data_IF_118640702082
#
_entry.id   IF_118640702082
#
_cell.length_a   1.000
_cell.length_b   1.000
_cell.length_c   1.000
_cell.angle_alpha   90.00
_cell.angle_beta   90.00
_cell.angle_gamma   90.00
#
_symmetry.space_group_name_H-M   'P 1'
#
loop_
_entity.id
_entity.type
_entity.pdbx_description
1 polymer ?
#
# COMPACT_ATOMS: atom_id res chain seq x y z
N UNK A 1 4.55 17.26 -0.08
CA UNK A 1 3.47 16.51 0.01
C UNK A 1 3.44 16.07 0.84
N UNK A 2 2.48 15.67 2.06
CA UNK A 2 2.16 14.70 2.52
C UNK A 2 1.08 13.34 2.22
N UNK A 3 1.51 12.23 2.94
CA UNK A 3 0.76 11.02 2.49
C UNK A 3 0.69 10.45 3.45
N UNK A 4 -0.83 10.15 3.73
CA UNK A 4 -1.31 9.26 4.79
C UNK A 4 -1.37 7.73 4.01
N UNK A 5 -0.62 6.58 4.43
CA UNK A 5 -0.88 5.23 4.03
C UNK A 5 -0.89 4.14 5.04
N UNK A 6 -2.20 3.81 4.71
CA UNK A 6 -2.25 2.41 5.27
C UNK A 6 -3.44 1.46 4.54
N UNK A 7 -3.09 0.13 4.81
CA UNK A 7 -3.26 -1.46 4.19
C UNK A 7 -4.62 -1.95 5.14
N UNK A 8 -5.15 -3.25 5.15
CA UNK A 8 -5.59 -4.40 5.54
C UNK A 8 -6.97 -3.81 6.37
N UNK A 9 -7.62 -2.94 5.93
CA UNK A 9 -8.63 -2.49 6.60
C UNK A 9 -9.69 -3.32 6.90
N UNK A 10 -9.92 -4.57 6.34
CA UNK A 10 -11.07 -5.43 6.25
C UNK A 10 -12.36 -4.57 6.63
N UNK A 11 -12.78 -4.40 6.36
CA UNK A 11 -14.31 -3.38 6.54
C UNK A 11 -14.18 -3.05 7.88
N UNK A 12 -13.29 -2.67 9.03
CA UNK A 12 -13.23 -2.08 9.70
C UNK A 12 -13.84 -0.81 9.58
N UNK A 13 -15.04 -0.72 10.04
CA UNK A 13 -15.61 0.84 9.94
C UNK A 13 -14.90 1.82 10.76
N UNK A 14 -14.50 1.88 11.99
CA UNK A 14 -13.83 2.74 12.97
C UNK A 14 -12.98 3.21 12.58
N UNK A 15 -12.01 2.45 11.68
CA UNK A 15 -10.45 2.87 10.91
C UNK A 15 -11.10 3.38 9.79
N UNK A 16 -12.31 3.66 8.55
CA UNK A 16 -11.96 4.63 7.87
C UNK A 16 -13.10 5.36 8.52
N UNK A 17 -13.78 5.60 9.27
CA UNK A 17 -14.32 6.64 10.32
C UNK A 17 -12.69 7.85 10.39
N UNK A 18 -12.09 7.17 10.86
CA UNK A 18 -10.54 8.07 11.50
C UNK A 18 -9.79 8.11 10.24
N UNK A 19 -9.81 7.48 8.72
CA UNK A 19 -9.33 7.94 8.02
C UNK A 19 -10.12 9.80 7.40
N UNK A 20 -11.62 9.57 7.19
CA UNK A 20 -11.98 10.57 6.81
C UNK A 20 -12.42 11.53 7.55
N UNK A 21 -11.63 10.99 9.33
CA UNK A 21 -11.02 12.54 10.08
C UNK A 21 -9.98 13.24 9.29
N UNK A 22 -8.70 12.23 9.11
CA UNK A 22 -7.59 12.82 8.91
C UNK A 22 -7.47 13.21 7.40
N UNK A 23 -8.35 13.38 6.37
CA UNK A 23 -8.39 13.38 5.17
C UNK A 23 -7.66 14.87 4.51
N UNK A 24 -8.50 15.90 5.22
CA UNK A 24 -8.17 17.47 5.29
C UNK A 24 -7.01 17.86 5.82
N UNK A 25 -6.49 16.74 6.25
CA UNK A 25 -5.29 17.24 6.55
C UNK A 25 -3.31 16.71 5.92
N UNK A 26 -3.76 15.98 4.80
CA UNK A 26 -2.64 15.36 4.31
C UNK A 26 -3.15 15.63 2.85
N UNK A 27 -2.42 15.44 1.66
CA UNK A 27 -2.19 15.78 0.29
C UNK A 27 -3.18 14.12 -0.38
N UNK A 28 -2.58 13.41 0.52
CA UNK A 28 -3.17 11.87 -0.67
C UNK A 28 -3.54 10.83 0.49
N UNK A 29 -4.53 9.88 0.28
CA UNK A 29 -4.74 8.94 1.50
C UNK A 29 -4.22 7.48 0.63
N UNK A 30 -3.35 6.93 0.87
CA UNK A 30 -2.79 5.45 -0.04
C UNK A 30 -3.48 4.37 0.36
N UNK A 31 -4.09 3.38 0.46
CA UNK A 31 -4.58 2.51 0.80
C UNK A 31 -4.10 1.32 -0.07
N UNK A 32 -2.89 0.18 -0.27
CA UNK A 32 -2.68 -0.44 -1.08
C UNK A 32 -3.54 -1.98 -0.81
N UNK A 33 -4.86 -2.13 -0.99
CA UNK A 33 -5.36 -2.96 -0.81
C UNK A 33 -6.28 -3.68 0.70
N UNK A 34 -7.05 -4.87 0.25
CA UNK A 34 -7.79 -5.40 1.71
C UNK A 34 -8.63 -4.82 2.47
N UNK A 35 -9.48 -3.98 1.34
CA UNK A 35 -10.35 -3.11 1.90
C UNK A 35 -11.89 -3.96 2.62
N UNK A 36 -12.16 -5.05 1.78
CA UNK A 36 -13.13 -5.53 2.49
C UNK A 36 -12.35 -7.10 3.19
N UNK A 37 -13.48 -7.85 4.22
CA UNK A 37 -13.54 -8.87 4.59
C UNK A 37 -14.16 -10.53 4.03
N UNK A 38 -13.39 -11.12 3.49
CA UNK A 38 -13.79 -12.34 3.09
C UNK A 38 -14.70 -13.02 4.05
N UNK A 39 -14.26 -12.84 5.28
CA UNK A 39 -14.96 -14.02 6.50
C UNK A 39 -15.30 -12.81 7.23
N UNK A 40 -16.61 -12.74 7.61
CA UNK A 40 -17.26 -11.87 8.09
C UNK A 40 -18.62 -12.19 8.36
N UNK A 41 -19.01 -10.93 9.35
CA UNK A 41 -20.61 -10.93 9.70
C UNK A 41 -21.68 -10.60 8.56
N UNK A 42 -20.71 -9.22 7.58
CA UNK A 42 -21.70 -8.67 6.61
C UNK A 42 -21.01 -9.60 5.23
N UNK A 43 -21.99 -9.51 4.21
CA UNK A 43 -22.00 -10.09 3.02
C UNK A 43 -21.37 -9.25 2.35
N UNK A 44 -20.78 -9.71 0.65
CA UNK A 44 -19.24 -8.81 0.05
C UNK A 44 -20.74 -7.44 -0.26
N UNK A 45 -21.15 -7.92 -0.97
CA UNK A 45 -22.11 -7.02 -1.85
C UNK A 45 -22.66 -5.68 -0.47
N UNK A 46 -22.48 -5.88 0.73
CA UNK A 46 -23.30 -5.09 1.15
C UNK A 46 -22.04 -4.44 1.86
N UNK A 47 -20.73 -4.57 2.07
CA UNK A 47 -19.72 -4.51 2.40
C UNK A 47 -18.97 -3.26 1.36
N UNK A 48 -19.08 -3.50 -0.05
CA UNK A 48 -18.65 -3.22 -1.42
C UNK A 48 -19.56 -2.08 -1.03
N UNK A 49 -21.11 -2.04 -0.99
CA UNK A 49 -21.97 -0.36 -1.32
C UNK A 49 -21.06 0.34 -0.41
N UNK A 50 -20.30 0.05 1.20
CA UNK A 50 -20.46 0.80 2.65
C UNK A 50 -19.16 1.46 2.12
N UNK A 51 -18.37 0.07 1.39
CA UNK A 51 -16.67 1.17 1.26
C UNK A 51 -16.45 1.93 0.20
N UNK A 52 -17.34 1.92 -0.76
CA UNK A 52 -17.60 2.57 -1.76
C UNK A 52 -17.80 3.90 -1.18
N UNK A 53 -18.76 4.43 -0.32
CA UNK A 53 -19.11 5.36 0.01
C UNK A 53 -17.61 6.15 0.95
N UNK A 54 -17.56 5.20 1.43
CA UNK A 54 -16.45 5.76 2.26
C UNK A 54 -14.78 6.55 1.27
N UNK A 55 -14.83 5.35 0.48
CA UNK A 55 -13.89 6.10 -0.65
C UNK A 55 -14.40 7.75 -1.17
N UNK A 56 -15.50 7.32 -1.55
CA UNK A 56 -16.21 8.50 -2.20
C UNK A 56 -15.95 10.09 -0.94
N UNK A 57 -16.27 9.70 0.16
CA UNK A 57 -16.43 11.14 1.39
C UNK A 57 -14.41 11.05 1.44
N UNK A 58 -13.52 10.23 1.05
CA UNK A 58 -12.26 10.59 0.95
C UNK A 58 -11.90 11.38 0.36
N UNK A 59 -12.44 10.71 -1.17
CA UNK A 59 -11.96 11.84 -2.16
C UNK A 59 -12.79 13.33 -2.77
N UNK A 60 -13.86 13.53 -1.95
CA UNK A 60 -14.49 14.50 -1.35
C UNK A 60 -13.44 16.15 -0.83
N UNK A 61 -12.37 15.15 -0.16
CA UNK A 61 -11.39 16.05 0.80
C UNK A 61 -9.97 15.99 0.15
N UNK A 62 -9.73 14.68 -0.30
CA UNK A 62 -8.11 14.79 -0.26
C UNK A 62 -7.99 13.72 -1.96
N UNK A 63 -6.72 13.57 -2.70
CA UNK A 63 -6.53 12.71 -3.01
C UNK A 63 -6.17 11.17 -2.73
N UNK A 64 -7.30 9.90 -3.28
CA UNK A 64 -6.91 8.93 -2.81
C UNK A 64 -6.92 7.90 -3.75
N UNK A 65 -5.67 7.38 -3.45
CA UNK A 65 -4.98 6.05 -3.99
C UNK A 65 -5.72 4.69 -3.83
N UNK A 66 -6.26 4.19 -4.41
CA UNK A 66 -6.64 3.03 -3.77
C UNK A 66 -6.60 1.98 -4.85
N UNK A 67 -5.45 0.70 -4.16
CA UNK A 67 -5.49 -0.73 -4.83
C UNK A 67 -6.21 -1.91 -4.03
N UNK A 68 -6.21 -2.90 -5.23
CA UNK A 68 -7.49 -4.06 -4.88
C UNK A 68 -6.11 -5.06 -3.38
N UNK A 69 -6.41 -5.38 -2.88
CA UNK A 69 -5.91 -6.86 -2.23
C UNK A 69 -6.60 -8.26 -2.91
N UNK A 70 -6.10 -9.37 -2.35
CA UNK A 70 -6.58 -10.78 -2.64
C UNK A 70 -8.16 -10.83 -1.70
N UNK A 71 -8.62 -9.85 -0.71
CA UNK A 71 -9.65 -10.17 -0.38
C UNK A 71 -10.89 -9.58 -1.11
N UNK A 72 -10.66 -8.28 -1.89
CA UNK A 72 -10.87 -7.16 -2.76
C UNK A 72 -11.85 -7.48 -3.87
N UNK A 73 -11.54 -9.29 -4.25
CA UNK A 73 -12.12 -9.72 -5.63
C UNK A 73 -13.60 -10.06 -5.17
N UNK A 74 -13.96 -9.54 -6.39
CA UNK A 74 -16.07 -9.85 -6.58
C UNK A 74 -16.29 -10.41 -7.80
N UNK A 75 -15.46 -11.18 -8.26
CA UNK A 75 -15.90 -12.01 -9.41
C UNK A 75 -14.12 -12.27 -10.66
N UNK A 76 -15.29 -12.99 -11.36
CA UNK A 76 -13.94 -13.46 -12.74
C UNK A 76 -14.50 -12.02 -13.85
N UNK A 77 -13.28 -11.69 -13.81
CA UNK A 77 -12.50 -10.49 -14.67
C UNK A 77 -13.15 -11.07 -16.45
N UNK A 78 -12.69 -9.98 -17.16
CA UNK A 78 -12.49 -10.13 -18.72
C UNK A 78 -11.81 -11.37 -19.47
N UNK A 79 -10.91 -11.59 -18.59
CA UNK A 79 -9.80 -12.70 -18.69
C UNK A 79 -10.04 -13.85 -18.17
N UNK A 80 -11.27 -14.03 -17.41
CA UNK A 80 -11.81 -15.20 -16.93
C UNK A 80 -11.04 -15.33 -15.26
N UNK A 81 -10.32 -14.58 -14.69
CA UNK A 81 -9.35 -14.61 -13.63
C UNK A 81 -10.13 -13.80 -13.07
N UNK A 82 -9.99 -13.70 -11.76
CA UNK A 82 -10.41 -13.09 -10.44
C UNK A 82 -10.31 -11.47 -10.80
N UNK A 83 -11.10 -10.81 -10.54
CA UNK A 83 -10.91 -9.86 -10.41
C UNK A 83 -11.37 -8.26 -9.43
N UNK A 84 -11.29 -6.86 -9.03
CA UNK A 84 -11.76 -6.07 -8.93
C UNK A 84 -13.08 -5.64 -9.30
N UNK A 85 -13.72 -6.05 -9.91
CA UNK A 85 -14.83 -4.42 -10.57
C UNK A 85 -15.06 -3.61 -10.14
N UNK A 86 -15.92 -4.03 -8.88
CA UNK A 86 -16.47 -2.65 -8.41
C UNK A 86 -15.52 -1.61 -7.83
N UNK A 87 -14.15 -1.58 -7.39
CA UNK A 87 -13.96 -0.70 -7.31
C UNK A 87 -13.15 0.15 -8.75
N UNK A 88 -12.52 -0.87 -9.55
CA UNK A 88 -12.85 0.53 -11.28
C UNK A 88 -13.91 1.18 -11.57
N UNK A 89 -15.06 0.81 -11.13
CA UNK A 89 -15.96 1.56 -11.40
C UNK A 89 -16.20 2.79 -10.65
N UNK A 90 -15.61 2.75 -9.49
CA UNK A 90 -15.39 4.23 -8.60
C UNK A 90 -14.43 5.22 -8.98
N UNK A 91 -13.58 5.15 -9.75
CA UNK A 91 -12.87 5.43 -10.66
C UNK A 91 -12.99 6.97 -10.82
N UNK A 92 -12.79 8.46 -10.25
CA UNK A 92 -13.05 9.75 -10.46
C UNK A 92 -11.63 10.52 -10.74
N UNK A 93 -12.07 11.82 -10.79
CA UNK A 93 -10.46 12.36 -10.65
C UNK A 93 -9.95 12.91 -9.12
N UNK A 94 -10.19 12.03 -8.60
CA UNK A 94 -9.89 12.38 -6.99
C UNK A 94 -9.46 11.00 -6.77
N UNK A 95 -10.19 10.11 -6.74
CA UNK A 95 -10.12 8.33 -6.63
C UNK A 95 -9.34 7.54 -7.91
N UNK A 96 -8.35 7.69 -7.98
CA UNK A 96 -7.26 6.73 -8.28
C UNK A 96 -6.99 4.71 -8.17
N UNK A 97 -7.57 4.29 -8.71
CA UNK A 97 -7.54 2.69 -8.63
C UNK A 97 -7.01 2.51 -9.38
N UNK A 98 -7.60 0.71 -8.79
CA UNK A 98 -6.68 -0.38 -9.99
C UNK A 98 -6.86 -0.20 -11.58
N UNK A 99 -5.38 -0.11 -12.28
CA UNK A 99 -4.85 0.15 -13.46
C UNK A 99 -4.89 1.56 -13.58
N UNK A 100 -4.88 2.76 -12.60
CA UNK A 100 -4.59 3.93 -12.94
C UNK A 100 -3.77 4.77 -12.55
N UNK A 101 -3.12 5.99 -13.35
CA UNK A 101 -2.01 6.47 -12.79
C UNK A 101 -1.99 8.18 -13.06
N UNK A 102 -1.76 8.90 -12.05
CA UNK A 102 -1.76 10.46 -12.28
C UNK A 102 -0.52 10.97 -11.75
N UNK A 103 -0.35 12.70 -12.19
CA UNK A 103 0.98 12.76 -12.35
C UNK A 103 0.73 14.06 -10.85
N UNK A 104 0.83 14.73 -10.02
CA UNK A 104 0.91 15.39 -9.10
C UNK A 104 2.04 16.24 -8.34
N UNK A 105 1.87 17.37 -9.03
CA UNK A 105 3.86 17.96 -7.95
C UNK A 105 4.72 17.22 -8.69
N UNK A 106 4.87 16.91 -10.05
CA UNK A 106 6.06 15.99 -10.16
C UNK A 106 6.19 14.67 -9.74
N UNK A 107 5.22 14.15 -8.91
CA UNK A 107 5.01 12.47 -8.61
C UNK A 107 4.04 11.91 -9.69
N UNK A 108 4.49 10.95 -9.87
CA UNK A 108 3.43 9.92 -10.79
C UNK A 108 3.61 8.79 -9.28
N UNK A 109 1.85 8.72 -9.56
CA UNK A 109 1.41 7.90 -8.71
C UNK A 109 0.70 6.48 -9.55
N UNK A 110 1.11 5.34 -9.52
CA UNK A 110 0.59 4.20 -10.33
C UNK A 110 0.02 3.02 -9.28
N UNK A 111 -1.48 3.53 -9.64
CA UNK A 111 -2.51 2.06 -8.62
C UNK A 111 -2.29 0.65 -9.61
N UNK A 112 -1.51 -0.36 -8.93
CA UNK A 112 -1.69 -1.56 -9.55
C UNK A 112 -2.13 -2.46 -8.91
N UNK A 113 -3.54 -3.31 -9.67
CA UNK A 113 -4.22 -4.22 -8.97
C UNK A 113 -3.59 -5.24 -8.66
N UNK A 114 -4.18 -6.02 -7.96
CA UNK A 114 -3.96 -7.58 -7.31
C UNK A 114 -4.24 -8.30 -8.95
N UNK A 115 -3.34 -9.20 -8.50
CA UNK A 115 -3.48 -10.11 -9.64
C UNK A 115 -3.65 -11.70 -9.39
N UNK A 116 -4.55 -12.10 -10.08
CA UNK A 116 -4.86 -13.79 -9.66
C UNK A 116 -4.20 -14.99 -10.46
N UNK A 117 -3.93 -14.41 -11.69
CA UNK A 117 -3.10 -14.87 -13.11
C UNK A 117 -2.38 -14.66 -13.61
N UNK A 118 -2.22 -15.61 -14.74
CA UNK A 118 -0.89 -15.16 -16.05
C UNK A 118 -1.56 -14.19 -16.61
N UNK A 119 -2.92 -13.55 -17.13
CA UNK A 119 -3.73 -12.47 -17.71
C UNK A 119 -3.33 -11.42 -16.92
N UNK A 120 -4.14 -11.36 -15.97
CA UNK A 120 -3.95 -10.09 -15.23
C UNK A 120 -2.55 -9.41 -14.51
N UNK A 121 -1.90 -10.64 -14.37
CA UNK A 121 -0.53 -10.03 -13.85
C UNK A 121 0.35 -9.57 -15.53
N UNK A 122 -0.29 -9.90 -16.66
CA UNK A 122 0.42 -9.45 -17.77
C UNK A 122 -0.58 -7.75 -18.12
N UNK A 123 -1.83 -7.81 -17.49
CA UNK A 123 -2.11 -6.25 -17.41
C UNK A 123 -1.46 -5.53 -16.64
N UNK A 124 -1.01 -5.68 -15.07
CA UNK A 124 0.24 -4.96 -14.64
C UNK A 124 1.45 -4.56 -15.47
N UNK A 125 2.36 -5.75 -16.12
CA UNK A 125 3.04 -4.80 -16.94
C UNK A 125 2.95 -4.23 -17.71
N UNK A 126 1.85 -4.42 -18.55
CA UNK A 126 1.63 -3.36 -19.43
C UNK A 126 1.46 -2.06 -19.39
N UNK A 127 0.28 -2.06 -18.06
CA UNK A 127 0.08 -0.97 -16.93
C UNK A 127 1.87 0.01 -16.74
N UNK A 128 2.52 -0.62 -16.20
CA UNK A 128 3.81 -0.20 -15.29
C UNK A 128 4.99 0.48 -16.77
N UNK A 129 5.07 -0.52 -17.79
CA UNK A 129 5.33 -0.14 -18.90
C UNK A 129 4.61 1.09 -19.49
N UNK A 130 3.11 0.96 -19.85
CA UNK A 130 2.68 2.42 -20.42
C UNK A 130 3.06 3.64 -19.13
N UNK A 131 2.79 3.39 -17.62
CA UNK A 131 3.25 4.03 -16.49
C UNK A 131 4.63 4.96 -16.41
N UNK A 132 5.62 4.17 -17.03
CA UNK A 132 7.00 4.39 -17.36
C UNK A 132 7.48 5.47 -18.27
N UNK A 133 6.45 5.92 -19.25
CA UNK A 133 6.45 6.30 -20.50
C UNK A 133 6.70 8.36 -20.15
N UNK A 134 7.60 8.67 -20.39
CA UNK A 134 7.32 10.28 -19.96
C UNK A 134 7.22 10.72 -18.60
N UNK A 135 7.55 9.68 -17.78
CA UNK A 135 6.96 9.62 -16.59
C UNK A 135 8.17 11.27 -15.80
N UNK A 136 7.25 11.95 -14.57
CA UNK A 136 8.19 12.89 -13.93
C UNK A 136 9.37 12.13 -13.52
N UNK A 137 10.09 13.14 -12.73
CA UNK A 137 11.48 12.42 -12.06
C UNK A 137 11.18 11.54 -10.74
N UNK A 138 9.92 11.66 -10.21
CA UNK A 138 9.45 10.76 -9.14
C UNK A 138 8.05 9.47 -9.57
N UNK A 139 8.71 8.21 -9.02
CA UNK A 139 7.29 7.50 -9.63
C UNK A 139 7.25 6.84 -7.92
N UNK A 140 5.57 6.76 -7.72
CA UNK A 140 5.07 6.22 -6.36
C UNK A 140 4.26 5.02 -6.85
N UNK A 141 4.48 3.88 -6.44
CA UNK A 141 3.72 2.17 -6.93
C UNK A 141 2.43 2.27 -5.21
N UNK A 142 1.59 2.10 -5.72
CA UNK A 142 0.50 1.84 -4.64
C UNK A 142 0.63 -0.03 -5.05
N UNK A 143 0.72 -1.04 -4.38
CA UNK A 143 0.94 -2.21 -4.93
C UNK A 143 0.52 -3.20 -3.19
N UNK A 144 -0.46 -4.33 -3.36
CA UNK A 144 -0.57 -4.87 -2.22
C UNK A 144 0.11 -5.66 -1.84
N UNK A 145 0.97 -6.50 -2.00
CA UNK A 145 2.65 -7.37 -1.65
C UNK A 145 3.31 -7.01 -1.52
N UNK A 146 3.95 -7.46 -0.87
CA UNK A 146 5.39 -7.02 -0.83
C UNK A 146 6.57 -8.10 -1.45
N UNK A 147 7.78 -7.33 -2.00
CA UNK A 147 8.11 -7.82 -3.05
C UNK A 147 9.21 -9.30 -1.61
N UNK A 148 9.76 -10.71 -3.15
CA UNK A 148 10.25 -11.59 -2.48
C UNK A 148 11.82 -10.56 -1.59
N UNK A 149 12.26 -11.53 -0.71
CA UNK A 149 13.47 -10.95 -0.23
C UNK A 149 13.73 -9.58 0.49
N UNK A 150 12.36 -9.06 1.19
CA UNK A 150 11.57 -8.38 2.17
C UNK A 150 11.65 -8.34 3.15
N UNK A 151 12.01 -7.84 4.37
CA UNK A 151 11.15 -8.14 5.73
C UNK A 151 9.77 -7.95 5.66
N UNK A 152 9.48 -6.50 5.14
CA UNK A 152 7.99 -6.70 4.61
C UNK A 152 7.08 -7.88 4.38
N UNK A 153 7.83 -8.85 4.16
CA UNK A 153 7.21 -10.00 3.30
C UNK A 153 7.08 -11.34 4.76
N UNK A 154 7.93 -11.04 5.64
CA UNK A 154 7.96 -11.60 6.53
C UNK A 154 6.50 -11.79 8.10
N UNK A 155 5.94 -13.00 8.07
CA UNK A 155 4.97 -13.12 8.88
C UNK A 155 5.17 -13.74 10.36
N UNK A 156 6.25 -13.73 10.53
CA UNK A 156 7.09 -14.80 11.86
C UNK A 156 7.08 -16.07 11.65
N UNK A 157 6.26 -17.08 11.48
CA UNK A 157 6.33 -18.57 11.16
C UNK A 157 6.47 -18.88 9.41
N UNK A 158 6.28 -17.91 8.57
CA UNK A 158 5.96 -17.88 7.04
C UNK A 158 6.05 -16.78 6.67
N UNK A 159 6.54 -16.75 5.05
CA UNK A 159 7.46 -15.97 4.26
C UNK A 159 6.12 -15.71 3.05
N UNK A 160 5.39 -14.81 2.97
CA UNK A 160 4.68 -14.51 1.78
C UNK A 160 5.64 -13.91 0.37
N UNK A 161 6.47 -13.95 -0.02
CA UNK A 161 7.05 -13.07 -0.96
C UNK A 161 6.81 -12.84 -2.31
N UNK A 162 6.45 -12.17 -3.08
CA UNK A 162 5.80 -11.46 -4.26
C UNK A 162 7.37 -11.47 -5.13
N UNK A 163 7.59 -12.62 -5.86
CA UNK A 163 8.91 -12.44 -7.27
C UNK A 163 8.87 -11.73 -8.54
N UNK A 164 6.98 -11.55 -8.70
CA UNK A 164 6.63 -10.74 -9.85
C UNK A 164 6.78 -9.19 -9.23
N UNK A 165 6.62 -8.39 -7.97
CA UNK A 165 7.47 -7.38 -7.51
C UNK A 165 8.08 -6.88 -7.48
N UNK A 166 9.09 -8.14 -7.08
CA UNK A 166 10.81 -8.04 -7.01
C UNK A 166 11.06 -7.50 -8.33
N UNK A 167 10.65 -8.50 -9.47
CA UNK A 167 11.21 -8.53 -10.81
C UNK A 167 11.13 -7.06 -11.35
N UNK A 168 9.54 -6.52 -11.18
CA UNK A 168 9.38 -5.12 -11.30
C UNK A 168 10.24 -4.01 -10.93
N UNK A 169 10.28 -3.96 -9.79
CA UNK A 169 10.94 -3.01 -9.12
C UNK A 169 12.49 -2.86 -9.53
N UNK A 170 13.41 -3.75 -9.79
CA UNK A 170 14.74 -4.08 -10.71
C UNK A 170 14.49 -3.57 -11.94
N UNK A 171 13.53 -3.78 -12.81
CA UNK A 171 12.92 -3.36 -13.73
C UNK A 171 12.91 -1.84 -14.57
N UNK A 172 12.25 -1.32 -13.36
CA UNK A 172 11.15 0.07 -13.18
C UNK A 172 11.68 0.97 -12.62
N UNK A 173 12.16 0.69 -11.22
CA UNK A 173 13.52 1.38 -10.65
C UNK A 173 12.44 2.44 -9.91
N UNK A 174 10.92 2.66 -9.25
CA UNK A 174 9.95 3.49 -8.35
C UNK A 174 11.20 3.90 -7.65
N UNK A 175 10.37 5.15 -7.03
CA UNK A 175 10.84 5.62 -5.39
C UNK A 175 10.77 5.35 -4.30
N UNK A 176 9.59 4.49 -4.58
CA UNK A 176 8.65 4.50 -3.41
C UNK A 176 7.47 3.37 -3.54
N UNK A 177 7.24 2.01 -3.02
CA UNK A 177 6.48 1.26 -3.21
C UNK A 177 5.28 0.97 -1.64
N UNK A 178 3.91 1.66 -1.69
CA UNK A 178 3.53 1.68 -0.73
C UNK A 178 2.44 -0.02 -1.01
N UNK A 179 2.93 -0.64 0.24
CA UNK A 179 2.53 -2.16 0.28
C UNK A 179 1.76 -2.54 1.63
N UNK A 180 0.96 -3.25 1.31
CA UNK A 180 -0.49 -4.03 2.47
C UNK A 180 0.12 -5.23 2.54
N UNK A 181 -0.74 -6.41 3.25
CA UNK A 181 -0.99 -7.98 3.23
C UNK A 181 -0.46 -8.77 4.18
N UNK A 182 0.55 -8.34 4.20
CA UNK A 182 1.79 -8.86 6.01
C UNK A 182 1.17 -7.71 6.80
N UNK A 183 0.55 -8.64 7.75
CA UNK A 183 -0.41 -7.56 8.74
C UNK A 183 0.95 -7.68 9.80
N UNK A 184 1.70 -8.86 9.74
CA UNK A 184 2.16 -8.93 10.87
C UNK A 184 3.94 -8.77 11.17
N UNK A 185 4.29 -7.87 9.70
CA UNK A 185 5.84 -7.83 9.38
C UNK A 185 6.36 -6.73 10.05
N UNK A 186 5.69 -5.71 10.98
CA UNK A 186 6.02 -4.18 11.12
C UNK A 186 6.58 -5.24 12.94
N UNK A 187 5.89 -6.14 14.03
CA UNK A 187 6.06 -6.27 15.14
C UNK A 187 6.91 -8.00 15.21
N UNK A 188 6.71 -9.08 13.66
CA UNK A 188 8.08 -10.28 13.99
C UNK A 188 9.10 -10.18 13.88
N UNK A 189 9.79 -11.31 14.45
CA UNK A 189 11.27 -10.69 14.96
C UNK A 189 11.93 -11.09 13.13
N UNK A 190 12.74 -10.06 12.49
CA UNK A 190 12.97 -10.03 11.58
C UNK A 190 11.93 -9.87 10.32
N UNK A 191 11.08 -9.01 10.88
CA UNK A 191 10.33 -8.01 9.93
C UNK A 191 10.34 -6.96 9.92
N UNK A 192 9.57 -6.44 9.15
CA UNK A 192 10.29 -4.51 9.33
C UNK A 192 8.43 -4.07 8.68
N UNK A 193 8.38 -2.78 8.90
CA UNK A 193 7.58 -1.51 8.44
C UNK A 193 8.47 -0.62 6.99
N UNK A 194 9.21 -1.05 7.15
CA UNK A 194 10.37 -0.38 5.89
C UNK A 194 11.45 -0.75 5.52
N UNK A 195 11.79 -1.01 4.22
CA UNK A 195 12.81 -2.10 3.67
C UNK A 195 13.45 -1.00 2.36
N UNK A 196 14.51 -1.41 2.14
CA UNK A 196 15.11 -0.73 0.48
C UNK A 196 15.59 -1.44 -0.12
N UNK A 197 14.88 -1.76 -1.72
CA UNK A 197 15.60 -2.20 -2.69
C UNK A 197 15.86 -1.62 -3.87
N UNK A 198 17.50 -2.00 -4.07
CA UNK A 198 18.21 -0.90 -4.61
C UNK A 198 18.00 0.44 -3.80
N UNK A 199 17.23 1.29 -5.20
CA UNK A 199 17.15 2.90 -4.72
C UNK A 199 15.64 2.46 -4.29
N UNK A 200 14.79 1.64 -4.40
CA UNK A 200 13.31 1.58 -4.46
C UNK A 200 13.08 1.40 -2.59
N UNK A 201 12.78 2.30 -2.19
CA UNK A 201 11.90 2.38 -0.55
C UNK A 201 10.35 1.82 -0.68
N UNK A 202 10.43 0.90 0.16
CA UNK A 202 9.30 -0.40 0.62
C UNK A 202 8.73 0.45 1.60
N UNK A 203 7.36 0.10 2.02
CA UNK A 203 6.64 0.37 3.56
C UNK A 203 5.83 -0.44 3.50
N UNK A 204 5.60 -0.99 4.41
CA UNK A 204 3.83 -1.67 5.14
C UNK A 204 3.47 -1.22 6.46
N UNK A 205 2.71 -0.53 6.48
CA UNK A 205 1.93 0.13 7.89
C UNK A 205 1.49 -1.30 8.80
N UNK A 206 1.69 -2.78 7.94
CA UNK A 206 0.96 -3.82 8.62
C UNK A 206 -0.50 -3.15 9.12
N UNK A 207 -1.19 -4.34 10.21
CA UNK A 207 -2.49 -4.34 10.49
C UNK A 207 -2.66 -4.15 11.87
N UNK A 208 -3.08 -3.67 12.65
CA UNK A 208 -3.71 -3.48 13.95
C UNK A 208 -5.26 -3.37 14.06
N UNK A 209 -5.34 -3.84 15.27
CA UNK A 209 -6.67 -4.18 16.07
C UNK A 209 -7.26 -2.41 16.14
N UNK A 210 -8.53 -1.85 17.09
CA UNK A 210 -8.83 -0.71 17.12
C UNK A 210 -9.30 0.36 16.21
N UNK A 211 -9.77 1.43 16.40
CA UNK A 211 -10.66 2.15 15.69
C UNK A 211 -9.12 3.50 14.95
N UNK A 212 -8.18 3.29 15.15
CA UNK A 212 -6.90 3.86 14.53
C UNK A 212 -6.40 2.63 14.04
N UNK A 213 -6.25 2.88 12.50
CA UNK A 213 -4.93 1.81 11.76
C UNK A 213 -3.55 2.27 12.42
N UNK A 214 -3.00 1.06 11.56
CA UNK A 214 -1.07 1.52 12.15
C UNK A 214 -1.00 1.86 10.50
N UNK A 215 -0.34 3.23 10.61
CA UNK A 215 0.03 3.91 9.46
C UNK A 215 0.98 4.14 9.41
N UNK A 216 1.24 4.92 7.94
CA UNK A 216 2.77 5.30 8.03
C UNK A 216 2.54 6.97 7.12
N UNK A 217 2.76 7.81 7.79
CA UNK A 217 2.68 9.20 7.47
C UNK A 217 4.04 9.63 6.41
N UNK A 218 4.12 10.08 4.83
CA UNK A 218 5.06 10.37 4.63
C UNK A 218 4.93 11.98 3.99
N UNK A 219 6.58 12.65 4.48
CA UNK A 219 6.30 14.08 4.31
C UNK A 219 7.66 13.85 3.16
N UNK A 220 6.82 13.83 1.94
CA UNK A 220 7.67 14.01 0.50
C UNK A 220 7.93 15.28 0.20
N UNK A 221 9.14 15.66 -0.11
CA UNK A 221 9.85 17.03 -1.11
C UNK A 221 10.39 16.39 -2.21
N UNK A 222 9.55 16.45 -3.34
CA UNK A 222 9.88 15.34 -4.37
C UNK A 222 10.66 16.44 -5.38
N UNK A 223 10.97 17.99 -4.98
CA UNK A 223 12.12 18.82 -5.86
C UNK A 223 13.44 18.21 -4.83
N UNK A 224 13.64 17.81 -3.76
CA UNK A 224 14.96 17.82 -2.62
C UNK A 224 15.16 16.55 -3.20
N UNK A 225 13.99 15.84 -3.73
CA UNK A 225 14.25 14.41 -3.80
C UNK A 225 14.49 13.55 -2.63
N UNK A 226 13.96 14.13 -1.43
CA UNK A 226 13.94 13.19 -0.27
C UNK A 226 12.66 13.09 0.25
N UNK A 227 12.15 12.02 1.35
CA UNK A 227 11.29 11.83 2.18
C UNK A 227 11.43 11.24 3.59
N UNK A 228 10.43 11.99 4.27
CA UNK A 228 10.75 11.72 5.85
C UNK A 228 9.01 10.64 5.95
N UNK A 229 9.51 9.26 6.79
CA UNK A 229 8.04 8.14 6.96
C UNK A 229 8.36 8.09 8.11
N UNK A 230 7.10 8.39 8.83
CA UNK A 230 7.18 8.11 10.18
C UNK A 230 5.41 6.87 10.67
N UNK A 231 6.35 5.95 10.89
CA UNK A 231 5.16 4.54 11.00
C UNK A 231 4.68 4.73 12.64
N UNK A 232 3.18 4.47 12.77
CA UNK A 232 2.81 4.92 13.91
C UNK A 232 1.62 3.38 14.11
N UNK A 233 1.54 2.88 15.33
CA UNK A 233 1.07 1.51 15.48
C UNK A 233 0.76 1.77 17.27
N UNK A 234 0.23 2.46 17.94
CA UNK A 234 -0.04 3.37 19.17
C UNK A 234 0.40 2.07 20.14
N UNK A 235 1.01 2.34 21.17
CA UNK A 235 1.83 3.32 21.56
C UNK A 235 3.23 3.71 20.39
N UNK A 236 3.73 2.47 19.96
CA UNK A 236 4.96 2.45 18.85
C UNK A 236 5.18 3.44 17.68
N UNK A 237 5.83 4.39 17.70
CA UNK A 237 6.41 5.74 16.42
C UNK A 237 7.38 4.84 16.40
N UNK A 238 8.15 5.31 14.91
CA UNK A 238 9.35 5.03 14.28
C UNK A 238 9.28 6.01 13.17
N UNK A 239 10.50 6.69 13.08
CA UNK A 239 10.68 7.64 11.73
C UNK A 239 11.77 7.33 11.37
N UNK A 240 11.67 7.40 9.89
CA UNK A 240 12.95 7.03 8.70
C UNK A 240 13.22 8.14 7.64
N UNK A 241 14.45 8.93 7.89
CA UNK A 241 14.38 9.53 6.21
C UNK A 241 14.86 8.66 5.16
N UNK A 242 14.20 9.24 4.13
CA UNK A 242 14.41 8.69 2.91
C UNK A 242 14.71 9.49 1.47
N UNK A 243 15.87 9.51 1.48
CA UNK A 243 16.67 9.96 0.40
C UNK A 243 16.30 9.13 -0.70
N UNK A 244 15.70 10.11 -1.59
CA UNK A 244 15.14 9.49 -2.95
C UNK A 244 15.98 9.49 -4.18
N UNK A 245 17.18 10.04 -3.94
CA UNK A 245 18.47 10.42 -5.06
C UNK A 245 19.81 9.69 -4.04
N UNK A 246 19.63 9.20 -3.59
CA UNK A 246 20.40 8.13 -3.00
C UNK A 246 21.32 7.32 -3.77
N UNK A 247 22.39 6.93 -3.75
CA UNK A 247 23.31 5.94 -4.61
C UNK A 247 23.02 4.59 -4.53
N UNK A 248 22.91 3.42 -5.35
CA UNK A 248 22.91 2.48 -4.64
C UNK A 248 23.77 1.76 -3.46
N UNK A 249 24.79 2.07 -3.68
CA UNK A 249 25.82 2.09 -2.44
C UNK A 249 25.36 1.92 -0.86
N UNK A 250 23.96 2.59 -0.95
CA UNK A 250 24.04 3.02 0.70
C UNK A 250 23.69 1.61 1.49
N UNK A 251 24.71 1.19 2.34
CA UNK A 251 23.94 -0.25 2.60
C UNK A 251 22.46 0.14 3.74
N UNK A 252 21.67 -0.99 3.09
CA UNK A 252 20.18 -0.50 3.56
C UNK A 252 19.94 -0.40 4.71
N UNK A 253 19.60 0.52 5.19
CA UNK A 253 18.99 0.93 6.39
C UNK A 253 18.65 -0.05 7.25
N UNK A 254 19.46 -0.48 8.60
CA UNK A 254 19.21 -1.45 9.03
C UNK A 254 18.19 -0.69 9.98
N UNK A 255 16.59 -1.44 9.64
CA UNK A 255 16.20 -1.26 10.20
C UNK A 255 16.21 -1.08 11.96
N UNK A 256 15.78 -0.99 12.92
CA UNK A 256 15.55 -0.68 14.30
C UNK A 256 15.84 -2.37 14.95
N UNK A 257 16.73 -3.09 15.01
CA UNK A 257 16.95 -4.16 15.30
C UNK A 257 15.52 -4.84 16.51
N UNK A 258 14.57 -5.13 15.92
CA UNK A 258 13.49 -5.34 16.75
C UNK A 258 13.56 -6.41 17.72
N UNK A 259 14.23 -5.57 18.87
CA UNK A 259 14.46 -7.06 20.28
C UNK A 259 12.91 -7.25 20.73
N UNK A 260 11.99 -6.73 20.30
CA UNK A 260 10.47 -6.66 21.16
C UNK A 260 9.84 -8.29 21.04
N UNK A 261 9.46 -8.32 22.18
CA UNK A 261 8.99 -9.47 22.18
C UNK A 261 7.46 -9.49 22.28
N UNK A 262 6.44 -9.98 21.29
CA UNK A 262 5.29 -10.53 21.30
C UNK A 262 4.30 -10.18 22.44
N UNK A 263 3.51 -9.16 22.44
CA UNK A 263 2.45 -9.18 23.48
C UNK A 263 1.54 -9.97 22.58
N UNK A 264 1.12 -11.24 23.33
CA UNK A 264 0.46 -12.19 22.57
C UNK A 264 -0.50 -12.25 23.09
N UNK A 265 -1.31 -12.11 22.41
CA UNK A 265 -3.33 -11.85 22.62
C UNK A 265 -4.05 -12.60 21.84
N UNK A 266 -3.74 -13.76 22.34
CA UNK A 266 -4.52 -15.36 21.74
C UNK A 266 -6.43 -15.19 22.01
N UNK A 267 -6.91 -14.81 21.21
CA UNK A 267 -8.56 -14.91 20.24
C UNK A 267 -8.13 -15.62 19.18
N UNK A 268 -9.02 -16.89 19.15
CA UNK A 268 -9.23 -17.22 17.95
C UNK A 268 -10.22 -17.35 17.23
#
# INVERSE_FOLDING_TARGET
MKLLCTADLHYRLPQLDWLVEQASDVDAVIIPGDLLQVIGAAPLDVQIVVVSKYLQRLADQTLVLASSGNHDLDGPGETGEQATAWLRELADERLVVDGGSIDVDGVRFTVCPWWDGPETKRLVDEQLAAAAVDRPDRWIWVYHSPPSDSPLANAGTKSYPDPELAAWIDRWDPDLVVCGHIHQAPWVAGGGWVDRRGRTWLVNAGHMAGPMPAHVVIELDPVLGRATAEWVALPDRETVDMPLDAPDDTPGAEGPANDRRPAVDSAQ
#
